data_IF_133144488565
#
_entry.id   IF_133144488565
#
_cell.length_a   1.000
_cell.length_b   1.000
_cell.length_c   1.000
_cell.angle_alpha   90.00
_cell.angle_beta   90.00
_cell.angle_gamma   90.00
#
_symmetry.space_group_name_H-M   'P 1'
#
loop_
_entity.id
_entity.type
_entity.pdbx_description
1 polymer ?
#
# COMPACT_ATOMS: atom_id res chain seq x y z
N UNK A 1 23.46 15.80 -46.36
CA UNK A 1 23.94 16.98 -45.58
C UNK A 1 22.77 17.76 -44.71
N UNK A 2 21.95 17.36 -44.05
CA UNK A 2 20.98 17.93 -42.92
C UNK A 2 20.83 17.17 -42.02
N UNK A 3 21.45 17.41 -41.01
CA UNK A 3 20.93 16.95 -39.18
C UNK A 3 22.08 17.69 -38.75
N UNK A 4 22.39 19.17 -38.89
CA UNK A 4 23.30 19.97 -37.58
C UNK A 4 22.56 20.77 -37.48
N UNK A 5 21.07 21.65 -37.82
CA UNK A 5 20.68 22.65 -37.38
C UNK A 5 19.59 22.68 -36.75
N UNK A 6 19.27 21.56 -36.25
CA UNK A 6 17.58 21.52 -34.97
C UNK A 6 18.59 22.07 -33.28
N UNK A 7 19.59 21.78 -33.27
CA UNK A 7 20.15 21.60 -32.04
C UNK A 7 20.66 22.92 -31.13
N UNK A 8 20.15 24.05 -32.22
CA UNK A 8 20.28 25.39 -31.62
C UNK A 8 19.72 26.56 -31.18
N UNK A 9 18.37 25.66 -31.12
CA UNK A 9 17.32 26.46 -30.45
C UNK A 9 17.19 26.54 -28.92
N UNK A 10 18.57 27.01 -28.08
CA UNK A 10 18.15 27.70 -27.06
C UNK A 10 17.56 29.10 -26.72
N UNK A 11 16.20 28.36 -26.79
CA UNK A 11 15.19 29.18 -26.13
C UNK A 11 15.51 30.28 -26.02
N UNK A 12 15.85 31.63 -26.31
CA UNK A 12 15.88 32.46 -25.23
C UNK A 12 14.79 32.84 -24.81
N UNK A 13 15.38 32.35 -23.23
CA UNK A 13 13.69 32.20 -22.12
C UNK A 13 13.88 33.98 -21.68
N UNK A 14 12.69 34.66 -22.24
CA UNK A 14 12.38 35.62 -22.03
C UNK A 14 12.71 35.97 -20.38
N UNK A 15 12.74 37.26 -20.04
CA UNK A 15 12.84 37.82 -18.66
C UNK A 15 11.73 37.85 -18.02
N UNK A 16 10.94 37.90 -18.74
CA UNK A 16 9.34 37.57 -17.99
C UNK A 16 9.04 36.04 -17.42
N UNK A 17 9.36 34.78 -18.39
CA UNK A 17 9.61 33.93 -17.95
C UNK A 17 10.84 33.37 -16.93
N UNK A 18 11.95 33.80 -16.67
CA UNK A 18 12.81 34.26 -15.93
C UNK A 18 12.38 34.75 -14.37
N UNK A 19 11.60 35.40 -13.98
CA UNK A 19 10.89 36.15 -13.33
C UNK A 19 10.09 35.31 -12.60
N UNK A 20 9.15 34.61 -13.61
CA UNK A 20 8.19 33.60 -13.48
C UNK A 20 8.39 32.03 -12.95
N UNK A 21 9.53 31.62 -13.54
CA UNK A 21 9.98 30.62 -12.87
C UNK A 21 10.50 30.39 -11.45
N UNK A 22 11.35 31.42 -11.41
CA UNK A 22 11.39 32.29 -9.96
C UNK A 22 11.01 32.30 -9.22
N UNK A 23 9.63 32.66 -9.08
CA UNK A 23 8.15 32.81 -8.52
C UNK A 23 7.94 31.40 -7.89
N UNK A 24 7.61 30.55 -9.37
CA UNK A 24 7.23 29.21 -9.14
C UNK A 24 8.33 28.29 -7.92
N UNK A 25 9.55 28.75 -8.72
CA UNK A 25 10.63 27.51 -7.50
C UNK A 25 10.79 28.39 -6.26
N UNK A 26 10.09 29.91 -5.66
CA UNK A 26 10.35 30.17 -4.50
C UNK A 26 9.33 29.79 -3.74
N UNK A 27 8.35 29.22 -4.71
CA UNK A 27 6.67 28.56 -4.04
C UNK A 27 6.81 27.45 -3.68
N UNK A 28 7.66 26.31 -4.54
CA UNK A 28 7.77 24.89 -4.27
C UNK A 28 8.50 25.17 -3.26
N UNK A 29 9.83 25.55 -2.92
CA UNK A 29 10.71 25.71 -2.05
C UNK A 29 10.11 25.87 -0.84
N UNK A 30 9.31 26.94 -0.78
CA UNK A 30 8.42 26.79 0.32
C UNK A 30 7.47 26.25 0.91
N UNK A 31 6.74 25.12 0.15
CA UNK A 31 6.21 24.31 -0.26
C UNK A 31 6.74 23.21 0.83
N UNK A 32 8.02 22.67 0.15
CA UNK A 32 8.84 21.84 0.51
C UNK A 32 9.19 21.93 1.76
N UNK A 33 9.65 22.89 1.87
CA UNK A 33 9.87 23.25 3.86
C UNK A 33 8.98 23.06 4.45
N UNK A 34 7.87 23.17 4.04
CA UNK A 34 6.78 22.90 5.00
C UNK A 34 6.39 21.35 4.92
N UNK A 35 6.72 20.83 3.89
CA UNK A 35 6.44 18.78 3.93
C UNK A 35 7.67 18.53 4.57
N UNK A 36 8.82 18.95 4.59
CA UNK A 36 9.87 18.52 5.57
C UNK A 36 9.85 18.65 7.08
N UNK A 37 9.64 19.87 7.14
CA UNK A 37 9.44 20.35 8.90
C UNK A 37 8.68 19.24 9.74
N UNK A 38 7.91 18.84 9.75
CA UNK A 38 7.40 17.47 10.52
C UNK A 38 8.33 16.13 10.25
N UNK A 39 9.10 16.02 9.37
CA UNK A 39 10.10 14.94 9.36
C UNK A 39 11.41 15.18 10.30
N UNK A 40 11.74 16.55 10.07
CA UNK A 40 12.67 17.47 10.76
C UNK A 40 12.27 17.10 12.80
N UNK A 41 11.40 18.00 12.62
CA UNK A 41 10.87 17.65 13.80
C UNK A 41 10.51 16.35 14.38
N UNK A 42 10.14 15.13 13.72
CA UNK A 42 9.83 14.23 14.58
C UNK A 42 11.51 13.52 14.66
N UNK A 43 12.55 13.40 13.86
CA UNK A 43 13.60 13.55 13.99
C UNK A 43 14.11 14.10 15.06
N UNK A 44 13.96 15.23 15.61
CA UNK A 44 14.68 15.95 16.50
C UNK A 44 14.14 15.43 17.80
N UNK A 45 12.90 15.50 17.95
CA UNK A 45 11.53 14.69 19.20
C UNK A 45 12.77 13.22 19.57
N UNK A 46 12.88 12.54 18.78
CA UNK A 46 13.49 11.66 18.81
C UNK A 46 14.68 11.28 19.91
N UNK A 47 15.10 12.51 19.77
CA UNK A 47 16.60 12.66 20.39
C UNK A 47 16.40 13.57 21.72
N UNK A 48 15.21 13.74 22.38
CA UNK A 48 14.09 14.63 23.01
C UNK A 48 14.30 14.07 24.85
N UNK A 49 14.21 14.71 25.91
CA UNK A 49 13.56 13.99 26.71
C UNK A 49 12.07 14.02 26.63
N UNK A 50 11.66 13.22 27.66
CA UNK A 50 10.14 13.07 28.20
C UNK A 50 9.32 14.34 28.50
N UNK A 51 9.83 15.31 29.22
CA UNK A 51 9.64 16.90 29.29
C UNK A 51 10.18 17.96 28.72
N UNK A 52 10.88 17.63 27.58
CA UNK A 52 11.01 18.47 26.64
C UNK A 52 10.35 18.15 25.51
N UNK A 53 9.22 16.98 25.11
CA UNK A 53 8.28 17.09 24.33
C UNK A 53 6.83 17.41 24.68
N UNK A 54 6.90 16.69 26.19
CA UNK A 54 5.39 17.25 26.97
C UNK A 54 5.21 19.10 27.59
N UNK A 55 6.61 19.66 27.23
CA UNK A 55 6.72 21.11 27.44
C UNK A 55 5.78 22.15 26.55
N UNK A 56 5.28 21.22 25.27
CA UNK A 56 4.96 21.98 24.44
C UNK A 56 5.46 23.13 23.69
N UNK A 57 6.45 23.40 23.88
CA UNK A 57 7.71 24.07 23.21
C UNK A 57 8.21 23.89 22.12
N UNK A 58 8.33 24.51 20.47
CA UNK A 58 8.70 23.74 19.39
C UNK A 58 10.19 24.16 19.94
N UNK A 59 10.79 23.26 20.32
CA UNK A 59 12.38 23.22 20.17
C UNK A 59 12.76 22.13 19.45
N UNK A 60 13.58 22.50 18.72
CA UNK A 60 14.08 21.85 17.32
C UNK A 60 15.52 21.22 17.83
N UNK A 61 16.33 22.15 18.55
CA UNK A 61 17.74 21.37 19.22
C UNK A 61 17.33 20.74 20.18
N UNK A 62 17.52 19.65 20.69
CA UNK A 62 17.34 18.58 21.37
C UNK A 62 18.02 19.38 22.51
N UNK A 63 18.41 19.32 24.08
CA UNK A 63 19.77 19.57 24.78
C UNK A 63 18.50 18.84 26.10
N UNK A 64 19.35 17.36 26.76
CA UNK A 64 20.51 16.91 26.04
C UNK A 64 20.15 16.12 25.00
N UNK A 65 21.08 15.61 24.29
CA UNK A 65 20.78 14.83 23.34
C UNK A 65 20.85 13.25 23.63
N UNK A 66 19.91 12.48 23.23
CA UNK A 66 19.66 11.00 24.40
C UNK A 66 19.52 10.08 22.90
N UNK A 67 20.82 9.79 22.47
CA UNK A 67 21.16 8.84 21.84
C UNK A 67 20.86 7.15 22.11
N UNK A 68 20.89 6.95 23.40
CA UNK A 68 20.70 5.95 24.79
C UNK A 68 19.56 5.37 24.04
N UNK A 69 18.45 6.04 23.96
CA UNK A 69 16.85 5.57 23.51
C UNK A 69 16.53 4.56 22.59
N UNK A 70 17.79 4.74 21.53
CA UNK A 70 17.63 3.74 20.59
C UNK A 70 17.82 2.51 20.72
N UNK A 71 18.95 2.69 21.57
CA UNK A 71 19.64 1.10 22.06
C UNK A 71 18.69 0.30 23.33
N UNK A 72 17.92 1.08 24.23
CA UNK A 72 16.84 0.79 25.07
C UNK A 72 15.94 0.40 24.41
N UNK A 73 15.45 1.06 23.52
CA UNK A 73 14.07 0.78 22.28
C UNK A 73 14.22 -0.78 21.77
N UNK A 74 15.68 -1.23 20.96
CA UNK A 74 16.41 -2.09 20.24
C UNK A 74 16.22 -3.42 21.46
N UNK A 75 16.61 -3.41 22.56
CA UNK A 75 17.07 -3.86 23.91
C UNK A 75 15.69 -4.91 24.31
N UNK A 76 14.31 -4.12 24.26
CA UNK A 76 13.40 -4.38 24.75
C UNK A 76 12.76 -5.10 24.01
N UNK A 77 12.80 -5.32 22.88
CA UNK A 77 12.91 -6.37 21.72
C UNK A 77 11.32 -6.29 21.06
N UNK A 78 10.77 -5.47 21.81
CA UNK A 78 8.86 -4.91 21.36
C UNK A 78 8.68 -4.42 20.22
N UNK A 79 9.61 -3.35 19.50
CA UNK A 79 9.84 -2.93 18.25
C UNK A 79 10.17 -4.27 17.23
N UNK A 80 11.54 -5.14 16.97
CA UNK A 80 11.87 -5.75 16.58
C UNK A 80 10.50 -7.31 16.40
N UNK A 81 10.12 -7.54 17.34
CA UNK A 81 8.94 -8.36 17.13
C UNK A 81 7.83 -7.64 16.45
N UNK A 82 7.57 -6.73 16.72
CA UNK A 82 6.54 -5.67 15.98
C UNK A 82 6.94 -5.75 14.28
N UNK A 83 8.32 -5.53 13.87
CA UNK A 83 8.22 -6.09 12.53
C UNK A 83 8.06 -7.06 11.88
N UNK A 84 8.58 -8.02 12.25
CA UNK A 84 8.69 -9.68 12.48
C UNK A 84 6.71 -10.16 11.67
N UNK A 85 6.06 -9.14 13.37
CA UNK A 85 4.91 -10.09 13.46
C UNK A 85 4.05 -9.17 12.05
N UNK A 86 4.31 -7.75 11.35
CA UNK A 86 3.75 -6.65 10.32
C UNK A 86 4.17 -7.91 9.25
N UNK A 87 5.33 -8.27 8.80
CA UNK A 87 5.72 -9.12 8.03
C UNK A 87 5.18 -10.27 8.04
N UNK A 88 5.07 -11.10 8.85
CA UNK A 88 4.31 -12.44 9.00
C UNK A 88 3.10 -12.03 8.34
N UNK A 89 2.42 -10.81 8.71
CA UNK A 89 1.13 -10.49 8.26
C UNK A 89 1.11 -10.08 6.51
N UNK A 90 1.93 -9.20 5.86
CA UNK A 90 2.05 -8.53 4.79
C UNK A 90 2.48 -9.71 3.79
N UNK A 91 3.55 -10.88 4.19
CA UNK A 91 3.69 -11.43 3.13
C UNK A 91 3.10 -12.70 2.54
N UNK A 92 2.26 -13.21 3.36
CA UNK A 92 1.06 -13.66 2.47
C UNK A 92 -0.21 -13.22 2.10
N UNK A 93 -0.36 -12.05 2.54
CA UNK A 93 -1.37 -11.48 2.17
C UNK A 93 -1.19 -10.94 0.62
N UNK A 94 0.07 -10.52 0.65
CA UNK A 94 0.76 -9.76 -0.60
C UNK A 94 0.73 -11.01 -1.59
N UNK A 95 1.43 -12.25 -1.19
CA UNK A 95 1.66 -13.26 -2.01
C UNK A 95 0.35 -14.06 -2.74
N UNK A 96 -0.22 -14.36 -1.37
CA UNK A 96 -1.50 -15.09 -2.04
C UNK A 96 -2.50 -14.51 -2.33
N UNK A 97 -3.22 -13.65 -1.48
CA UNK A 97 -4.00 -12.46 -2.50
C UNK A 97 -3.97 -11.74 -3.28
N UNK A 98 -2.83 -11.24 -3.33
CA UNK A 98 -2.70 -10.59 -4.96
C UNK A 98 -2.48 -11.90 -5.70
N UNK A 99 -2.16 -13.15 -5.43
CA UNK A 99 -2.27 -14.17 -6.72
C UNK A 99 -3.73 -14.25 -7.19
N UNK A 100 -4.46 -14.43 -6.00
CA UNK A 100 -6.15 -14.54 -5.86
C UNK A 100 -7.02 -13.04 -6.66
N UNK A 101 -6.25 -11.87 -6.75
CA UNK A 101 -6.43 -10.80 -6.97
C UNK A 101 -6.50 -11.14 -8.43
N UNK A 102 -5.46 -11.47 -8.99
CA UNK A 102 -5.07 -11.38 -10.04
C UNK A 102 -5.85 -12.33 -10.95
N UNK A 103 -5.67 -13.64 -10.51
CA UNK A 103 -6.88 -14.62 -11.16
C UNK A 103 -8.57 -13.96 -11.29
N UNK A 104 -8.67 -13.31 -10.07
CA UNK A 104 -10.12 -13.03 -10.34
C UNK A 104 -10.16 -12.01 -11.46
N UNK A 105 -9.04 -10.44 -11.32
CA UNK A 105 -9.08 -10.05 -12.26
C UNK A 105 -9.35 -10.80 -13.65
N UNK A 106 -8.48 -11.70 -14.07
CA UNK A 106 -8.32 -12.25 -15.21
C UNK A 106 -9.63 -12.84 -15.66
N UNK A 107 -10.26 -13.75 -14.89
CA UNK A 107 -11.65 -14.05 -14.91
C UNK A 107 -12.73 -13.13 -15.31
N UNK A 108 -12.60 -11.78 -14.26
CA UNK A 108 -13.37 -10.58 -14.91
C UNK A 108 -13.00 -9.82 -16.30
N UNK A 109 -11.69 -9.88 -16.67
CA UNK A 109 -11.75 -9.53 -18.07
C UNK A 109 -11.74 -10.63 -19.00
N UNK A 110 -11.00 -11.46 -18.88
CA UNK A 110 -10.93 -12.21 -20.38
C UNK A 110 -11.98 -13.89 -20.45
N UNK A 111 -12.86 -14.01 -19.45
CA UNK A 111 -13.50 -15.02 -19.59
C UNK A 111 -15.16 -14.84 -20.15
N UNK A 112 -15.79 -15.39 -20.75
CA UNK A 112 -17.16 -15.40 -20.46
C UNK A 112 -17.58 -15.96 -19.97
N UNK A 113 -18.70 -15.53 -19.14
CA UNK A 113 -19.99 -16.74 -18.06
C UNK A 113 -21.04 -15.69 -17.58
N UNK A 114 -22.07 -16.24 -17.56
CA UNK A 114 -23.22 -15.52 -17.11
C UNK A 114 -23.05 -14.98 -15.91
N UNK A 115 -23.75 -13.74 -16.04
CA UNK A 115 -23.98 -12.98 -14.63
C UNK A 115 -22.21 -11.98 -14.28
N UNK A 116 -21.63 -12.28 -15.36
CA UNK A 116 -20.17 -11.60 -14.74
C UNK A 116 -20.47 -10.57 -14.58
N UNK A 117 -20.92 -9.20 -14.85
CA UNK A 117 -21.30 -7.65 -14.87
C UNK A 117 -21.76 -7.69 -13.30
N UNK A 118 -22.97 -8.71 -13.92
CA UNK A 118 -23.48 -8.46 -11.91
C UNK A 118 -22.99 -8.77 -11.27
N UNK A 119 -21.94 -10.13 -10.84
CA UNK A 119 -20.97 -10.51 -9.86
C UNK A 119 -20.17 -9.44 -9.66
N UNK A 120 -19.21 -8.95 -10.83
CA UNK A 120 -18.38 -7.65 -11.07
C UNK A 120 -18.88 -6.50 -10.00
N UNK A 121 -19.94 -6.08 -10.37
CA UNK A 121 -20.86 -4.81 -9.66
C UNK A 121 -21.24 -5.40 -8.39
N UNK A 122 -21.88 -6.29 -7.63
CA UNK A 122 -22.01 -6.68 -6.49
C UNK A 122 -20.38 -6.82 -5.65
N UNK A 123 -19.66 -7.08 -6.09
CA UNK A 123 -18.15 -7.31 -5.69
C UNK A 123 -17.42 -5.58 -5.49
N UNK A 124 -17.71 -4.75 -6.79
CA UNK A 124 -17.63 -3.49 -6.75
C UNK A 124 -18.39 -2.65 -5.10
N UNK A 125 -19.84 -2.70 -5.25
CA UNK A 125 -20.60 -2.41 -3.76
C UNK A 125 -19.99 -2.84 -2.68
N UNK A 126 -19.41 -3.87 -2.56
CA UNK A 126 -18.51 -3.89 -1.20
C UNK A 126 -17.58 -3.10 -0.62
N UNK A 127 -17.34 -2.42 -1.60
CA UNK A 127 -16.09 -1.05 -1.34
C UNK A 127 -16.98 0.18 -0.89
N UNK A 128 -17.91 0.26 -0.71
CA UNK A 128 -18.74 0.92 -0.61
C UNK A 128 -19.26 1.65 0.75
N UNK A 129 -19.06 0.43 1.33
CA UNK A 129 -19.46 -0.39 2.83
C UNK A 129 -18.23 0.40 3.36
N UNK A 130 -18.34 0.77 4.24
CA UNK A 130 -17.44 1.69 5.58
C UNK A 130 -16.94 0.91 6.23
N UNK A 131 -15.29 0.30 6.47
CA UNK A 131 -14.85 -0.38 7.27
C UNK A 131 -15.75 -0.23 8.69
N UNK A 132 -16.28 1.11 9.57
CA UNK A 132 -15.98 0.99 10.28
C UNK A 132 -17.96 0.48 10.85
N UNK A 133 -18.23 0.10 9.83
CA UNK A 133 -20.08 -0.75 10.09
C UNK A 133 -19.65 -2.18 10.17
N UNK A 134 -18.31 -2.92 9.56
CA UNK A 134 -18.28 -3.96 9.26
C UNK A 134 -16.98 -4.48 10.41
N UNK A 135 -16.69 -3.28 11.16
CA UNK A 135 -15.71 -3.78 11.77
C UNK A 135 -16.77 -4.57 13.60
N UNK A 136 -17.24 -4.04 13.89
CA UNK A 136 -18.29 -4.84 15.09
C UNK A 136 -18.45 -6.42 14.50
N UNK A 137 -19.35 -6.21 13.50
CA UNK A 137 -19.46 -7.72 13.02
C UNK A 137 -18.15 -9.10 12.62
N UNK A 138 -17.38 -8.32 12.09
CA UNK A 138 -15.90 -8.78 11.89
C UNK A 138 -15.59 -9.51 13.19
N UNK A 139 -15.43 -8.74 13.96
CA UNK A 139 -14.79 -8.70 15.35
C UNK A 139 -15.46 -9.89 16.37
N UNK A 140 -16.96 -9.76 16.37
CA UNK A 140 -17.85 -10.95 16.90
C UNK A 140 -17.43 -12.10 16.19
N UNK A 141 -17.31 -12.19 14.34
CA UNK A 141 -17.04 -13.18 13.81
C UNK A 141 -15.60 -13.92 14.30
N UNK A 142 -14.70 -13.55 14.32
CA UNK A 142 -13.39 -13.86 14.77
C UNK A 142 -13.67 -14.34 16.08
N UNK A 143 -14.15 -13.29 17.29
CA UNK A 143 -13.78 -14.31 18.24
C UNK A 143 -14.78 -15.64 18.46
N UNK A 144 -16.04 -15.80 17.73
CA UNK A 144 -16.69 -17.50 17.80
C UNK A 144 -15.55 -18.26 16.99
N UNK A 145 -14.62 -17.91 16.26
CA UNK A 145 -13.90 -18.60 15.30
C UNK A 145 -12.37 -19.01 16.43
N UNK A 146 -12.75 -18.40 17.42
CA UNK A 146 -11.35 -18.24 17.99
C UNK A 146 -9.83 -17.69 17.69
N UNK A 147 -9.88 -17.12 16.71
CA UNK A 147 -9.00 -15.95 16.21
C UNK A 147 -8.31 -14.80 17.01
N UNK A 148 -9.41 -14.32 17.87
CA UNK A 148 -8.57 -13.49 18.69
C UNK A 148 -6.92 -13.47 19.33
N UNK A 149 -6.59 -12.24 19.50
CA UNK A 149 -5.19 -12.60 19.98
C UNK A 149 -4.52 -13.09 18.95
N UNK A 150 -4.45 -13.69 17.41
CA UNK A 150 -3.82 -13.87 16.61
C UNK A 150 -3.38 -13.34 15.55
N UNK A 151 -2.40 -13.37 14.81
CA UNK A 151 -2.39 -12.70 13.18
C UNK A 151 -3.88 -13.38 12.28
N UNK A 152 -4.65 -14.47 12.46
CA UNK A 152 -5.40 -15.28 12.01
C UNK A 152 -6.34 -13.88 10.83
N UNK A 153 -7.25 -13.11 12.07
CA UNK A 153 -8.07 -12.14 11.22
C UNK A 153 -7.21 -10.91 10.17
N UNK A 154 -6.26 -10.90 10.49
CA UNK A 154 -5.03 -10.10 9.64
C UNK A 154 -5.02 -10.66 8.14
N UNK A 155 -4.33 -11.95 8.00
CA UNK A 155 -4.17 -13.30 6.97
C UNK A 155 -4.94 -13.83 6.24
N UNK A 156 -6.14 -13.60 6.97
CA UNK A 156 -7.17 -14.95 6.32
C UNK A 156 -7.79 -13.96 4.82
N UNK A 157 -8.63 -13.26 5.56
CA UNK A 157 -9.34 -11.92 4.52
C UNK A 157 -8.78 -11.71 3.27
N UNK A 158 -7.61 -11.37 3.71
CA UNK A 158 -6.50 -10.58 2.88
C UNK A 158 -6.01 -11.56 1.71
N UNK A 159 -5.92 -13.40 2.14
CA UNK A 159 -5.83 -14.26 1.01
C UNK A 159 -6.99 -14.54 0.25
N UNK A 160 -8.05 -13.92 -0.09
CA UNK A 160 -8.88 -13.96 -0.69
C UNK A 160 -9.17 -12.89 -1.26
N UNK A 161 -8.41 -12.33 -1.11
CA UNK A 161 -7.96 -11.65 -2.61
C UNK A 161 -8.58 -9.82 -2.30
N UNK A 162 -8.03 -8.82 -2.71
CA UNK A 162 -8.89 -7.44 -2.23
C UNK A 162 -9.47 -6.77 -3.95
N UNK A 163 -10.24 -6.55 -3.56
CA UNK A 163 -11.72 -5.67 -4.82
C UNK A 163 -10.87 -4.56 -5.06
N UNK A 164 -9.93 -3.48 -4.58
CA UNK A 164 -9.50 -2.57 -5.38
C UNK A 164 -8.24 -2.89 -6.35
N UNK A 165 -7.66 -4.50 -5.91
CA UNK A 165 -6.81 -4.74 -6.86
C UNK A 165 -7.23 -5.34 -7.82
N UNK A 166 -8.45 -6.32 -7.83
CA UNK A 166 -9.32 -6.86 -8.46
C UNK A 166 -9.52 -5.78 -9.73
N UNK A 167 -10.65 -4.77 -9.11
CA UNK A 167 -10.79 -3.61 -10.27
C UNK A 167 -9.33 -3.07 -11.30
N UNK A 168 -8.61 -2.78 -10.63
CA UNK A 168 -7.51 -1.96 -11.19
C UNK A 168 -6.83 -3.30 -12.21
N UNK A 169 -6.25 -4.43 -11.66
CA UNK A 169 -6.05 -5.19 -13.03
C UNK A 169 -7.29 -5.67 -14.16
N UNK A 170 -8.35 -6.09 -13.47
CA UNK A 170 -9.33 -5.71 -14.87
C UNK A 170 -9.29 -4.74 -15.40
N UNK A 171 -9.15 -3.62 -15.04
CA UNK A 171 -9.10 -2.46 -16.16
C UNK A 171 -7.94 -2.47 -16.91
N UNK A 172 -6.62 -2.44 -16.55
CA UNK A 172 -5.50 -2.99 -17.10
C UNK A 172 -6.01 -4.16 -18.39
N UNK A 173 -6.37 -5.34 -17.87
CA UNK A 173 -6.10 -6.39 -19.01
C UNK A 173 -7.27 -6.07 -20.40
N UNK A 174 -8.52 -5.12 -19.62
CA UNK A 174 -9.54 -5.37 -20.79
C UNK A 174 -8.73 -4.26 -21.95
N UNK A 175 -7.88 -3.67 -21.74
CA UNK A 175 -6.97 -2.85 -22.91
C UNK A 175 -5.71 -3.88 -23.08
N UNK A 176 -5.55 -5.34 -22.84
CA UNK A 176 -4.89 -5.65 -23.41
C UNK A 176 -5.59 -6.79 -25.02
N UNK A 177 -5.40 -6.90 -26.28
CA UNK A 177 -6.12 -7.57 -27.17
C UNK A 177 -6.66 -8.62 -26.46
N UNK A 178 -7.53 -9.10 -27.32
CA UNK A 178 -8.63 -10.58 -27.19
C UNK A 178 -7.46 -11.74 -28.32
N UNK A 179 -7.00 -11.43 -29.16
CA UNK A 179 -6.45 -11.94 -30.06
C UNK A 179 -5.37 -12.84 -29.47
N UNK A 180 -4.74 -12.39 -28.25
CA UNK A 180 -3.55 -13.23 -27.34
C UNK A 180 -4.08 -14.45 -26.87
N UNK A 181 -5.98 -14.37 -26.14
CA UNK A 181 -6.34 -15.51 -25.65
C UNK A 181 -7.01 -16.38 -26.82
N UNK A 182 -7.23 -15.78 -27.89
CA UNK A 182 -7.68 -16.99 -29.28
C UNK A 182 -6.63 -17.48 -29.33
N UNK A 183 -5.15 -17.12 -29.43
CA UNK A 183 -4.20 -17.83 -30.18
C UNK A 183 -3.64 -18.61 -29.10
N UNK A 184 -3.64 -18.32 -27.87
CA UNK A 184 -3.53 -19.74 -26.93
C UNK A 184 -4.14 -20.76 -26.98
N UNK A 185 -5.89 -20.60 -27.08
CA UNK A 185 -6.45 -21.47 -27.53
C UNK A 185 -6.11 -22.38 -28.46
N UNK A 186 -5.54 -21.89 -29.80
CA UNK A 186 -5.52 -22.72 -31.09
C UNK A 186 -3.98 -23.59 -30.28
N UNK A 187 -3.12 -22.81 -29.90
CA UNK A 187 -1.86 -23.79 -29.19
C UNK A 187 -2.20 -24.47 -27.92
N UNK A 188 -3.74 -24.77 -27.96
CA UNK A 188 -4.32 -25.81 -26.48
C UNK A 188 -3.85 -25.39 -25.18
N UNK A 189 -3.57 -24.53 -25.38
CA UNK A 189 -3.63 -23.67 -23.46
C UNK A 189 -4.65 -23.55 -22.70
N UNK A 190 -4.63 -24.49 -21.67
CA UNK A 190 -5.89 -24.12 -20.89
C UNK A 190 -6.00 -22.67 -20.45
N UNK A 191 -7.38 -22.25 -20.29
CA UNK A 191 -7.54 -20.84 -19.32
C UNK A 191 -5.93 -20.37 -18.40
N UNK A 192 -6.00 -21.48 -17.27
CA UNK A 192 -4.96 -21.68 -16.34
C UNK A 192 -3.37 -20.93 -16.90
N UNK A 193 -3.18 -21.56 -17.45
CA UNK A 193 -2.02 -21.84 -18.13
C UNK A 193 -1.51 -20.33 -18.75
N UNK A 194 -2.39 -20.05 -19.75
CA UNK A 194 -2.78 -18.90 -20.55
C UNK A 194 -2.66 -17.69 -19.53
N UNK A 195 -3.29 -17.56 -18.54
CA UNK A 195 -3.03 -16.54 -16.97
C UNK A 195 -1.79 -16.72 -17.03
N UNK A 196 -1.12 -17.57 -16.60
CA UNK A 196 0.22 -17.91 -15.85
C UNK A 196 1.01 -17.66 -16.48
N UNK A 197 1.32 -17.67 -18.38
CA UNK A 197 2.56 -17.70 -19.09
C UNK A 197 2.30 -16.34 -19.96
N UNK A 198 0.88 -15.70 -20.32
CA UNK A 198 1.07 -14.37 -21.45
C UNK A 198 0.89 -13.48 -19.87
N UNK A 199 -0.94 -13.64 -19.38
CA UNK A 199 -1.53 -12.47 -18.51
C UNK A 199 -0.69 -11.96 -17.64
N UNK A 200 0.09 -12.96 -16.78
CA UNK A 200 0.75 -12.33 -15.39
C UNK A 200 1.96 -11.75 -15.95
N UNK A 201 2.45 -11.97 -17.16
CA UNK A 201 3.61 -11.33 -17.44
C UNK A 201 3.58 -9.88 -17.48
N UNK A 202 2.04 -9.85 -18.55
CA UNK A 202 2.20 -8.68 -19.20
C UNK A 202 1.28 -7.90 -17.85
N UNK A 203 0.75 -8.13 -17.10
CA UNK A 203 0.22 -6.86 -15.75
C UNK A 203 1.12 -6.68 -14.83
N UNK A 204 2.25 -7.51 -14.57
CA UNK A 204 3.14 -7.39 -14.06
C UNK A 204 3.83 -6.06 -13.13
N UNK A 205 3.70 -5.12 -14.20
CA UNK A 205 4.06 -3.87 -13.64
C UNK A 205 2.73 -3.43 -12.81
N UNK A 206 1.59 -3.71 -13.59
CA UNK A 206 0.07 -3.03 -12.72
C UNK A 206 -0.01 -3.48 -11.30
N UNK A 207 0.73 -5.26 -11.39
CA UNK A 207 0.45 -6.03 -10.21
C UNK A 207 1.34 -5.20 -9.16
N UNK A 208 2.24 -5.12 -9.80
CA UNK A 208 3.52 -4.47 -8.48
C UNK A 208 3.64 -3.34 -8.16
N UNK A 209 2.80 -2.52 -8.68
CA UNK A 209 2.32 -0.98 -8.35
C UNK A 209 0.79 -1.20 -7.13
N UNK A 210 -0.28 -2.55 -7.54
CA UNK A 210 -0.99 -2.14 -6.88
C UNK A 210 -0.82 -3.04 -5.34
N UNK A 211 0.24 -4.20 -5.27
CA UNK A 211 0.89 -4.58 -4.26
C UNK A 211 1.53 -3.59 -3.35
N UNK A 212 2.67 -2.74 -4.12
CA UNK A 212 3.06 -1.82 -3.33
C UNK A 212 2.00 -1.10 -2.01
N UNK A 213 1.18 -0.24 -2.88
CA UNK A 213 -0.07 0.31 -2.11
C UNK A 213 -0.52 -0.45 -1.25
N UNK A 214 -1.34 -1.86 -1.46
CA UNK A 214 -1.41 -2.27 -0.55
C UNK A 214 -0.55 -3.13 0.81
N UNK A 215 0.83 -3.23 0.28
CA UNK A 215 1.95 -3.29 1.37
C UNK A 215 1.71 -1.81 2.33
N UNK A 216 1.25 -1.07 1.73
CA UNK A 216 1.14 0.94 2.33
C UNK A 216 0.36 0.50 3.21
N UNK A 217 -0.65 -0.30 3.47
CA UNK A 217 -2.22 0.24 3.78
C UNK A 217 -2.17 -0.79 4.92
N UNK A 218 -1.36 -1.91 4.42
CA UNK A 218 -1.14 -3.23 6.04
C UNK A 218 0.01 -2.97 7.05
N UNK A 219 0.80 -2.32 5.81
CA UNK A 219 1.39 -1.95 7.01
C UNK A 219 1.44 -0.35 8.12
N UNK A 220 0.54 0.62 7.77
CA UNK A 220 -0.10 1.48 8.56
C UNK A 220 -1.51 1.07 9.35
N UNK A 221 -1.83 -0.24 9.12
CA UNK A 221 -3.48 -0.40 9.61
C UNK A 221 -3.36 -0.58 11.46
N UNK A 222 -3.15 0.54 11.88
CA UNK A 222 -3.65 0.78 13.03
C UNK A 222 -4.63 0.10 13.90
N UNK A 223 -5.64 0.10 13.24
CA UNK A 223 -7.61 -0.18 13.78
C UNK A 223 -7.61 -1.53 14.01
N UNK A 224 -6.71 -2.81 12.94
CA UNK A 224 -7.04 -3.49 13.09
C UNK A 224 -6.18 -4.24 13.99
N UNK A 225 -4.89 -3.83 14.18
CA UNK A 225 -3.65 -4.55 15.05
C UNK A 225 -4.47 -3.78 16.70
N UNK A 226 -5.09 -2.76 16.93
CA UNK A 226 -5.79 -2.45 17.97
C UNK A 226 -7.19 -3.45 18.38
N UNK A 227 -7.67 -4.46 17.62
CA UNK A 227 -8.78 -5.21 17.86
C UNK A 227 -8.32 -6.58 17.84
N UNK A 228 -7.17 -6.87 17.20
CA UNK A 228 -6.98 -8.40 17.22
C UNK A 228 -5.79 -8.69 18.33
N UNK A 229 -5.05 -7.67 18.50
CA UNK A 229 -3.50 -7.93 19.36
C UNK A 229 -4.14 -8.28 20.84
N UNK A 230 -3.24 -8.73 21.32
CA UNK A 230 -3.37 -8.58 23.01
C UNK A 230 -3.17 -7.07 23.30
N UNK A 231 -3.74 -6.47 24.10
CA UNK A 231 -3.27 -5.70 24.89
C UNK A 231 -2.42 -5.49 25.91
N UNK A 232 -1.23 -4.49 25.94
CA UNK A 232 -0.37 -5.06 26.99
C UNK A 232 -1.03 -4.82 27.79
N UNK A 233 -1.92 -4.12 28.26
CA UNK A 233 -2.37 -4.41 30.03
C UNK A 233 -3.20 -5.51 30.14
N UNK A 234 -3.35 -6.70 29.56
CA UNK A 234 -3.87 -8.12 29.53
C UNK A 234 -2.48 -9.10 29.63
N UNK A 235 -1.19 -8.48 29.91
CA UNK A 235 -0.28 -9.52 30.33
C UNK A 235 0.14 -8.68 31.51
N UNK A 236 -0.78 -7.41 32.46
CA UNK A 236 0.09 -7.27 33.68
C UNK A 236 -0.66 -7.65 34.63
N UNK A 237 -1.92 -8.06 34.81
CA UNK A 237 -2.89 -9.04 35.86
C UNK A 237 -2.84 -10.77 36.29
N UNK A 238 -1.67 -11.20 35.59
CA UNK A 238 -1.75 -12.14 35.88
C UNK A 238 -0.39 -12.88 37.06
#
# INVERSE_FOLDING_TARGET
MSSKKDLASSRLVSKKEKIFNWIIFVLLLLGAVVMVFPLIYMIATSFMTKNQILSGTLTILPDPILIGKYSEVLKKGQFINGIFNSLKVAIPVLIIGGFTSSLAAFGFAKMRFRGKNALFLALLATIMIPFAVVMIPQYVMFTKLGWTNTLLPLIIPGCFGNVSIIFFLRQNLIGIPDDLMEAAKLDGCGYFRTFLQIFMPLMKGALATQLMLWFMGIWNDYLCLLYTSPSPRDGATS
#
